data_IF_261371951064
#
_entry.id   IF_261371951064
#
_cell.length_a   1.000
_cell.length_b   1.000
_cell.length_c   1.000
_cell.angle_alpha   90.00
_cell.angle_beta   90.00
_cell.angle_gamma   90.00
#
_symmetry.space_group_name_H-M   'P 1'
#
loop_
_entity.id
_entity.type
_entity.pdbx_description
1 polymer ?
#
# COMPACT_ATOMS: atom_id res chain seq x y z
N UNK A 1 14.86 0.18 15.68
CA UNK A 1 13.60 -0.99 16.21
C UNK A 1 12.49 -1.18 14.72
N UNK A 2 13.04 -0.23 13.55
CA UNK A 2 12.72 -0.69 12.57
C UNK A 2 13.42 -1.78 11.64
N UNK A 3 14.77 -1.94 11.98
CA UNK A 3 15.07 -3.06 11.46
C UNK A 3 15.26 -4.45 12.13
N UNK A 4 14.40 -4.66 13.13
CA UNK A 4 13.85 -6.16 13.53
C UNK A 4 12.64 -6.65 13.21
N UNK A 5 11.69 -5.91 13.07
CA UNK A 5 10.90 -5.78 11.69
C UNK A 5 11.16 -6.35 10.07
N UNK A 6 12.37 -5.23 9.70
CA UNK A 6 12.81 -6.16 8.60
C UNK A 6 13.16 -7.11 8.41
N UNK A 7 14.04 -7.39 9.77
CA UNK A 7 14.58 -8.35 9.65
C UNK A 7 14.08 -10.02 9.97
N UNK A 8 12.99 -10.34 10.30
CA UNK A 8 11.91 -11.18 10.98
C UNK A 8 11.19 -11.31 9.67
N UNK A 9 11.21 -10.96 8.58
CA UNK A 9 10.18 -10.88 7.52
C UNK A 9 10.95 -11.71 6.56
N UNK A 10 12.13 -11.96 6.18
CA UNK A 10 13.09 -12.35 5.23
C UNK A 10 13.65 -13.26 4.80
N UNK A 11 12.88 -14.45 6.02
CA UNK A 11 12.80 -15.83 5.70
C UNK A 11 11.11 -16.57 5.78
N UNK A 12 10.61 -15.62 6.13
CA UNK A 12 9.15 -16.30 5.88
C UNK A 12 7.92 -15.68 5.83
N UNK A 13 6.93 -15.52 4.86
CA UNK A 13 5.55 -14.29 4.55
C UNK A 13 4.86 -14.52 5.33
N UNK A 14 5.51 -14.51 6.46
CA UNK A 14 4.29 -14.88 7.30
C UNK A 14 3.43 -13.35 7.84
N UNK A 15 2.08 -13.78 7.94
CA UNK A 15 1.11 -12.74 7.92
C UNK A 15 1.31 -11.54 8.95
N UNK A 16 0.63 -10.63 9.09
CA UNK A 16 0.26 -9.64 9.74
C UNK A 16 -0.90 -9.75 10.29
N UNK A 17 -0.65 -9.52 11.97
CA UNK A 17 -1.86 -10.16 13.06
C UNK A 17 -2.60 -8.99 13.16
N UNK A 18 -2.08 -7.61 13.37
CA UNK A 18 -2.35 -6.48 13.39
C UNK A 18 -1.80 -5.33 12.79
N UNK A 19 -2.70 -3.85 12.80
CA UNK A 19 -2.29 -3.06 12.57
C UNK A 19 -0.81 -2.55 13.03
N UNK A 20 -1.29 -1.84 14.11
CA UNK A 20 0.15 -1.72 15.48
C UNK A 20 1.36 -2.59 14.89
N UNK A 21 1.49 -3.40 14.29
CA UNK A 21 2.69 -3.98 13.76
C UNK A 21 3.02 -3.36 12.69
N UNK A 22 2.29 -2.46 11.97
CA UNK A 22 2.65 -2.26 10.43
C UNK A 22 2.44 -0.78 10.81
N UNK A 23 2.22 -0.16 11.38
CA UNK A 23 1.69 1.55 11.87
C UNK A 23 3.01 2.41 11.42
N UNK A 24 4.08 2.07 12.45
CA UNK A 24 5.05 2.70 11.67
C UNK A 24 5.67 2.75 10.29
N UNK A 25 5.97 1.38 10.15
CA UNK A 25 5.66 1.58 8.18
C UNK A 25 5.10 2.17 7.63
N UNK A 26 3.61 2.17 7.82
CA UNK A 26 2.55 2.80 6.63
C UNK A 26 2.94 4.69 7.18
N UNK A 27 2.82 4.76 8.40
CA UNK A 27 2.73 6.08 9.15
C UNK A 27 4.19 7.28 8.03
N UNK A 28 4.76 6.39 7.56
CA UNK A 28 6.16 7.26 6.27
C UNK A 28 6.06 6.98 5.37
N UNK A 29 4.54 6.84 4.83
CA UNK A 29 4.08 7.07 3.95
C UNK A 29 2.82 8.51 3.69
N UNK A 30 3.88 9.65 2.82
CA UNK A 30 2.97 11.07 2.75
C UNK A 30 1.36 10.08 2.42
N UNK A 31 -0.08 10.77 2.49
CA UNK A 31 -1.47 10.48 2.39
C UNK A 31 -2.14 11.13 2.85
N UNK A 32 -3.40 11.02 2.30
CA UNK A 32 -4.37 12.16 2.42
C UNK A 32 -5.22 11.66 3.77
N UNK A 33 -5.24 10.77 3.90
CA UNK A 33 -5.75 9.31 4.73
C UNK A 33 -5.97 10.03 6.87
N UNK A 34 -7.20 10.53 6.88
CA UNK A 34 -7.09 10.76 8.12
C UNK A 34 -6.79 9.61 9.39
N UNK A 35 -6.43 10.18 10.82
CA UNK A 35 -5.60 9.15 11.62
C UNK A 35 -7.04 8.11 12.23
N UNK A 36 -6.50 6.86 11.73
CA UNK A 36 -7.57 5.20 11.93
C UNK A 36 -7.67 5.06 10.87
N UNK A 37 -7.76 5.99 9.40
CA UNK A 37 -8.89 4.82 8.28
C UNK A 37 -7.75 4.10 7.80
N UNK A 38 -6.64 4.01 8.43
CA UNK A 38 -5.46 3.07 7.93
C UNK A 38 -5.71 1.65 8.81
N UNK A 39 -5.84 1.91 10.02
CA UNK A 39 -5.79 0.47 10.73
C UNK A 39 -7.85 0.30 10.41
N UNK A 40 -8.46 0.97 10.10
CA UNK A 40 -9.69 0.47 9.14
C UNK A 40 -9.76 -0.47 7.89
N UNK A 41 -8.49 0.46 7.16
CA UNK A 41 -8.98 -0.64 6.29
C UNK A 41 -7.71 -1.86 6.00
N UNK A 42 -6.66 -1.97 6.71
CA UNK A 42 -5.81 -2.89 7.40
C UNK A 42 -6.85 -3.99 7.92
N UNK A 43 -8.18 -4.08 8.73
CA UNK A 43 -8.31 -4.80 9.24
C UNK A 43 -9.86 -4.82 8.76
N UNK A 44 -9.84 -4.44 7.38
CA UNK A 44 -11.29 -4.38 6.32
C UNK A 44 -10.99 -5.69 5.53
N UNK A 45 -9.35 -5.53 5.13
CA UNK A 45 -8.61 -6.25 4.31
C UNK A 45 -8.31 -7.79 4.75
N UNK A 46 -7.76 -7.44 5.99
CA UNK A 46 -7.82 -8.69 6.89
C UNK A 46 -9.17 -9.84 6.59
N UNK A 47 -10.51 -9.36 7.02
CA UNK A 47 -11.88 -9.78 7.17
C UNK A 47 -12.48 -10.38 5.28
N UNK A 48 -11.78 -10.20 4.49
CA UNK A 48 -11.65 -10.78 3.34
C UNK A 48 -11.41 -12.15 3.33
N UNK A 49 -12.01 -12.83 2.08
CA UNK A 49 -11.51 -14.14 1.52
C UNK A 49 -9.85 -13.94 1.67
N UNK A 50 -9.22 -15.15 1.82
CA UNK A 50 -7.88 -14.91 1.33
C UNK A 50 -7.09 -14.82 0.08
N UNK A 51 -8.49 -15.10 -1.05
CA UNK A 51 -8.25 -15.13 -2.34
C UNK A 51 -8.87 -13.73 -2.89
N UNK A 52 -9.08 -12.59 -2.12
CA UNK A 52 -10.10 -11.58 -2.59
C UNK A 52 -9.15 -10.53 -3.25
N UNK A 53 -9.65 -10.08 -4.48
CA UNK A 53 -9.63 -9.22 -5.42
C UNK A 53 -10.22 -7.70 -4.77
N UNK A 54 -9.41 -6.99 -4.63
CA UNK A 54 -9.52 -5.45 -4.24
C UNK A 54 -9.25 -4.11 -5.37
N UNK A 55 -9.94 -3.14 -5.12
CA UNK A 55 -10.11 -2.09 -6.07
C UNK A 55 -9.74 -0.72 -5.03
N UNK A 56 -8.68 -0.32 -5.46
CA UNK A 56 -8.15 1.42 -5.00
C UNK A 56 -8.72 2.38 -6.36
N UNK A 57 -9.00 3.49 -6.15
CA UNK A 57 -9.32 4.09 -7.11
C UNK A 57 -8.61 5.47 -6.50
N UNK A 58 -7.64 6.00 -6.66
CA UNK A 58 -6.55 6.96 -6.14
C UNK A 58 -5.67 6.32 -4.72
N UNK A 59 -4.26 6.39 -5.58
CA UNK A 59 -3.91 5.67 -4.40
C UNK A 59 -2.09 6.64 -4.00
N UNK A 60 -2.63 7.99 -4.50
CA UNK A 60 -1.55 8.99 -4.00
C UNK A 60 -0.08 8.33 -4.29
N UNK A 61 0.43 8.55 -2.86
CA UNK A 61 1.68 7.80 -2.89
C UNK A 61 1.77 6.47 -1.87
N UNK A 62 0.49 6.29 -1.57
CA UNK A 62 0.74 4.49 -1.35
C UNK A 62 0.67 4.29 -0.26
N UNK A 63 -0.14 5.28 1.02
CA UNK A 63 -0.33 5.21 2.20
C UNK A 63 -1.56 4.04 2.27
N UNK A 64 -2.57 4.42 1.69
CA UNK A 64 -3.63 3.60 1.94
C UNK A 64 -3.38 2.25 1.24
N UNK A 65 -2.85 2.26 0.06
CA UNK A 65 -1.93 0.63 -0.45
C UNK A 65 -1.78 0.30 0.27
N UNK A 66 -0.61 0.92 0.87
CA UNK A 66 0.31 -0.50 1.99
C UNK A 66 -0.44 -0.73 3.10
N UNK A 67 -1.24 -0.14 3.95
CA UNK A 67 -2.05 -0.68 5.10
C UNK A 67 -3.10 -1.91 4.24
N UNK A 68 -3.67 -1.78 3.53
CA UNK A 68 -4.16 -2.66 2.54
C UNK A 68 -2.86 -3.75 2.46
N UNK A 69 -2.05 -3.34 1.58
CA UNK A 69 -1.12 -4.53 1.11
C UNK A 69 -0.33 -5.34 2.23
N UNK A 70 -0.28 -4.62 3.65
CA UNK A 70 0.34 -5.05 4.65
C UNK A 70 -0.97 -6.62 4.89
N UNK A 71 -1.88 -6.05 5.06
CA UNK A 71 -3.00 -7.16 5.34
C UNK A 71 -3.21 -8.36 4.47
N UNK A 72 -1.92 -8.36 3.34
CA UNK A 72 -2.24 -9.37 2.55
C UNK A 72 -1.10 -10.50 2.66
N UNK A 73 -0.13 -9.84 3.30
CA UNK A 73 0.62 -10.68 3.59
C UNK A 73 0.47 -12.14 3.72
N UNK A 74 1.00 -13.11 3.37
CA UNK A 74 0.65 -14.08 4.12
C UNK A 74 -0.85 -14.82 2.98
N UNK A 75 -1.21 -14.42 2.07
CA UNK A 75 -2.52 -14.89 1.57
C UNK A 75 -2.25 -14.64 -0.25
N UNK A 76 -3.11 -15.06 -0.72
CA UNK A 76 -3.95 -14.89 -2.07
C UNK A 76 -4.17 -13.30 -2.50
N UNK A 77 -4.70 -12.77 -1.82
CA UNK A 77 -5.35 -11.40 -2.42
C UNK A 77 -4.70 -10.36 -3.15
N UNK A 78 -5.06 -9.71 -3.93
CA UNK A 78 -4.36 -8.82 -4.69
C UNK A 78 -5.39 -7.35 -4.36
N UNK A 79 -4.32 -6.52 -4.87
CA UNK A 79 -5.41 -4.69 -4.50
C UNK A 79 -4.66 -4.22 -6.35
N UNK A 80 -5.72 -3.75 -7.75
CA UNK A 80 -5.74 -3.15 -8.19
C UNK A 80 -5.97 -1.73 -8.29
N UNK A 81 -4.86 -0.99 -7.94
CA UNK A 81 -4.35 0.24 -7.82
C UNK A 81 -4.42 0.94 -8.87
N UNK A 82 -5.70 1.93 -9.31
CA UNK A 82 -6.09 2.88 -10.40
C UNK A 82 -5.87 4.50 -9.94
N UNK A 83 -5.35 4.76 -10.88
CA UNK A 83 -4.76 6.27 -10.37
C UNK A 83 -3.56 6.83 -11.58
N UNK A 84 -4.35 8.11 -12.00
CA UNK A 84 -3.66 9.04 -13.10
C UNK A 84 -1.86 9.46 -13.10
N UNK A 85 -1.83 9.36 -11.48
CA UNK A 85 -0.69 9.50 -11.32
C UNK A 85 0.18 11.24 -11.40
N UNK A 86 -1.15 11.97 -11.75
CA UNK A 86 -0.51 13.09 -11.72
C UNK A 86 -0.24 14.12 -10.86
N UNK A 87 0.57 14.36 -11.00
CA UNK A 87 1.48 15.57 -9.74
C UNK A 87 0.61 16.78 -9.89
N UNK A 88 0.56 17.36 -8.52
CA UNK A 88 0.11 18.65 -8.46
C UNK A 88 0.55 19.67 -9.35
N UNK A 89 0.33 20.17 -9.98
CA UNK A 89 1.03 20.89 -11.28
C UNK A 89 1.50 22.78 -10.77
N UNK A 90 2.36 22.39 -9.60
CA UNK A 90 3.30 23.87 -9.11
C UNK A 90 5.02 23.60 -9.54
N UNK A 91 5.21 22.90 -9.76
CA UNK A 91 7.01 22.50 -9.94
C UNK A 91 7.60 20.79 -10.42
N UNK A 92 8.17 21.06 -11.24
CA UNK A 92 8.64 19.83 -11.73
C UNK A 92 9.11 19.12 -10.37
N UNK A 93 8.35 18.19 -10.20
CA UNK A 93 9.32 17.28 -9.28
C UNK A 93 10.49 16.35 -9.83
N UNK A 94 11.77 16.22 -9.18
CA UNK A 94 12.54 15.24 -9.36
C UNK A 94 12.32 13.93 -9.89
N UNK A 95 11.11 13.42 -9.22
CA UNK A 95 10.35 12.01 -9.37
C UNK A 95 9.32 12.50 -9.63
N UNK A 96 8.20 11.60 -10.74
CA UNK A 96 7.01 11.40 -11.25
C UNK A 96 5.78 10.72 -9.76
N UNK A 97 4.86 11.08 -9.35
CA UNK A 97 4.40 10.34 -7.75
C UNK A 97 4.21 9.23 -8.76
N UNK A 98 4.10 8.47 -9.60
CA UNK A 98 4.41 6.95 -9.86
C UNK A 98 5.69 6.21 -9.07
N UNK A 99 7.00 6.60 -9.36
CA UNK A 99 7.50 6.67 -9.25
C UNK A 99 8.21 6.63 -7.40
N UNK A 100 7.41 7.69 -7.19
CA UNK A 100 7.48 7.89 -5.56
C UNK A 100 6.59 6.86 -4.58
N UNK A 101 5.60 6.31 -5.42
CA UNK A 101 4.53 5.70 -4.88
C UNK A 101 4.65 4.20 -5.37
N UNK A 102 5.95 4.01 -5.93
CA UNK A 102 6.25 2.55 -6.44
C UNK A 102 7.16 2.29 -4.87
N UNK A 103 8.67 2.99 -5.13
CA UNK A 103 9.75 3.29 -4.48
C UNK A 103 9.19 2.74 -2.89
N UNK A 104 7.82 3.79 -2.30
CA UNK A 104 7.31 3.55 -0.88
C UNK A 104 6.59 1.83 -0.71
N UNK A 105 6.23 1.42 -1.83
CA UNK A 105 5.57 -0.10 -1.61
C UNK A 105 6.95 -1.06 -1.58
N UNK A 106 7.87 -0.76 -2.68
CA UNK A 106 8.74 -1.60 -2.92
C UNK A 106 9.93 -1.43 -1.55
N UNK A 107 9.79 -0.57 -0.96
CA UNK A 107 10.70 -0.33 0.15
C UNK A 107 10.17 -1.75 1.44
N UNK A 108 9.13 -1.77 1.18
CA UNK A 108 8.54 -2.78 2.49
C UNK A 108 8.12 -4.04 1.69
N UNK A 109 8.67 -4.53 0.13
CA UNK A 109 8.31 -5.34 -0.20
C UNK A 109 6.55 -5.92 -0.64
N UNK A 110 6.00 -5.15 -0.36
CA UNK A 110 4.47 -4.85 -1.09
C UNK A 110 3.81 -5.07 -2.53
N UNK A 111 4.93 -4.97 -3.06
CA UNK A 111 4.32 -4.76 -4.77
C UNK A 111 4.00 -6.12 -5.37
N UNK A 112 4.58 -7.27 -4.46
CA UNK A 112 3.88 -8.76 -5.30
C UNK A 112 1.93 -8.43 -5.12
N UNK A 113 1.94 -8.16 -3.98
CA UNK A 113 0.49 -7.97 -3.61
C UNK A 113 -0.40 -7.00 -5.07
N UNK A 114 -0.05 -6.31 -5.44
CA UNK A 114 -0.29 -5.26 -5.83
C UNK A 114 -0.02 -4.73 -7.35
N UNK A 115 -1.16 -4.66 -8.19
CA UNK A 115 -1.29 -4.47 -9.72
C UNK A 115 -1.55 -2.85 -9.96
N UNK A 116 -0.42 -2.29 -10.41
CA UNK A 116 -1.16 -1.08 -11.07
C UNK A 116 -1.81 -0.69 -11.95
N UNK A 117 -2.59 0.43 -12.45
CA UNK A 117 -3.50 0.69 -13.70
C UNK A 117 -3.17 2.34 -13.91
N UNK A 118 -2.10 2.71 -14.38
CA UNK A 118 -1.88 4.49 -15.03
C UNK A 118 -2.74 4.85 -15.54
N UNK A 119 -3.69 5.80 -15.24
CA UNK A 119 -4.51 6.12 -15.77
C UNK A 119 -5.67 6.84 -14.90
N UNK A 120 -6.88 7.33 -15.90
CA UNK A 120 -8.55 8.05 -15.10
C UNK A 120 -9.27 6.53 -15.36
N UNK A 121 -9.83 6.45 -13.75
CA UNK A 121 -10.68 5.44 -13.40
C UNK A 121 -11.65 5.11 -14.65
N UNK A 122 -12.69 5.88 -15.35
CA UNK A 122 -13.27 5.83 -16.60
C UNK A 122 -12.84 5.13 -18.05
N UNK A 123 -11.38 4.83 -17.74
CA UNK A 123 -10.55 4.34 -19.16
C UNK A 123 -10.71 2.61 -18.86
N UNK A 124 -11.31 1.77 -17.70
CA UNK A 124 -10.64 0.30 -17.39
C UNK A 124 -11.71 0.43 -17.17
#
# INVERSE_FOLDING_TARGET
MVDRVLNQVVSVKEPFNSYETVKEAVETIDGFLVPGQEEFLFNKVKSLPEDALIVEVGSYQGRSTAAMAFACVGSNRKIYCIDPWIGQCHNLPEKSVFEVWKENLDKYQLTPYIKSFQGYSFKF
#
